data_IF_470914713282
#
_entry.id   IF_470914713282
#
_cell.length_a   1.000
_cell.length_b   1.000
_cell.length_c   1.000
_cell.angle_alpha   90.00
_cell.angle_beta   90.00
_cell.angle_gamma   90.00
#
_symmetry.space_group_name_H-M   'P 1'
#
loop_
_entity.id
_entity.type
_entity.pdbx_description
1 polymer ?
#
# COMPACT_ATOMS: atom_id res chain seq x y z
N UNK A 1 34.00 -8.47 -30.57
CA UNK A 1 33.52 -7.47 -29.25
C UNK A 1 32.21 -7.66 -28.42
N UNK A 2 31.94 -8.79 -27.93
CA UNK A 2 30.39 -9.03 -27.16
C UNK A 2 30.47 -8.11 -25.85
N UNK A 3 29.45 -6.85 -25.97
CA UNK A 3 29.99 -6.37 -24.77
C UNK A 3 28.72 -7.05 -23.86
N UNK A 4 29.74 -7.22 -22.66
CA UNK A 4 28.90 -7.45 -21.31
C UNK A 4 28.02 -6.53 -20.44
N UNK A 5 27.06 -5.76 -20.91
CA UNK A 5 26.38 -5.01 -20.48
C UNK A 5 24.92 -5.81 -19.61
N UNK A 6 25.94 -6.16 -18.93
CA UNK A 6 25.03 -6.63 -17.57
C UNK A 6 25.02 -5.30 -16.31
N UNK A 7 23.72 -4.74 -17.19
CA UNK A 7 23.55 -3.58 -16.50
C UNK A 7 22.75 -3.92 -15.02
N UNK A 8 23.03 -3.47 -13.86
CA UNK A 8 22.59 -3.48 -12.46
C UNK A 8 20.98 -2.67 -12.78
N UNK A 9 19.75 -3.67 -13.19
CA UNK A 9 18.55 -3.20 -13.44
C UNK A 9 18.39 -2.37 -11.97
N UNK A 10 18.75 -0.93 -11.95
CA UNK A 10 18.63 -0.82 -10.14
C UNK A 10 16.96 -1.01 -9.88
N UNK A 11 16.87 -1.84 -8.92
CA UNK A 11 15.72 -2.05 -8.57
C UNK A 11 14.82 -1.13 -7.67
N UNK A 12 13.22 -0.70 -8.22
CA UNK A 12 12.30 -0.13 -7.79
C UNK A 12 13.13 -0.21 -5.78
N UNK A 13 12.82 1.00 -5.28
CA UNK A 13 12.43 0.75 -3.58
C UNK A 13 11.07 -0.02 -3.28
N UNK A 14 11.42 -0.83 -2.19
CA UNK A 14 10.14 -1.63 -1.44
C UNK A 14 9.72 -1.15 -0.79
N UNK A 15 8.60 -0.53 -0.81
CA UNK A 15 8.17 -0.37 0.83
C UNK A 15 7.08 -1.33 1.25
N UNK A 16 6.97 -1.58 2.74
CA UNK A 16 5.26 -2.01 3.42
C UNK A 16 4.70 -1.42 3.86
N UNK A 17 3.48 -0.92 3.33
CA UNK A 17 2.97 0.09 3.62
C UNK A 17 1.94 -0.54 4.49
N UNK A 18 1.29 0.24 5.66
CA UNK A 18 0.55 -0.04 6.96
C UNK A 18 -0.29 0.93 7.00
N UNK A 19 -1.29 0.42 6.90
CA UNK A 19 -2.66 1.18 7.51
C UNK A 19 -2.90 1.59 8.40
N UNK A 20 -3.65 3.00 8.77
CA UNK A 20 -3.86 3.70 10.07
C UNK A 20 -5.08 2.87 10.56
N UNK A 21 -5.70 3.01 12.05
CA UNK A 21 -6.85 2.83 12.62
C UNK A 21 -7.70 2.67 11.79
N UNK A 22 -8.20 1.07 12.01
CA UNK A 22 -9.47 0.49 11.74
C UNK A 22 -10.08 0.77 9.86
N UNK A 23 -8.81 0.49 9.27
CA UNK A 23 -8.62 0.55 8.01
C UNK A 23 -8.27 -0.44 7.55
N UNK A 24 -8.09 -0.55 6.12
CA UNK A 24 -7.35 -1.98 5.11
C UNK A 24 -6.16 -1.65 4.18
N UNK A 25 -5.15 -2.26 4.46
CA UNK A 25 -4.57 -2.41 3.02
C UNK A 25 -4.97 -1.70 2.04
N UNK A 26 -6.45 -2.39 1.56
CA UNK A 26 -6.79 -1.96 0.15
C UNK A 26 -7.44 -0.83 0.55
N UNK A 27 -7.77 -0.14 1.80
CA UNK A 27 -8.33 1.74 2.21
C UNK A 27 -7.28 2.45 1.37
N UNK A 28 -5.53 2.22 1.96
CA UNK A 28 -4.46 2.57 1.92
C UNK A 28 -4.37 2.44 0.63
N UNK A 29 -4.31 1.85 -0.33
CA UNK A 29 -3.88 1.53 -1.62
C UNK A 29 -4.59 2.70 -2.51
N UNK A 30 -6.53 2.74 -2.70
CA UNK A 30 -7.02 3.89 -2.78
C UNK A 30 -6.60 5.16 -2.79
N UNK A 31 -6.62 5.61 -1.44
CA UNK A 31 -6.14 6.35 -0.86
C UNK A 31 -4.53 6.97 -1.78
N UNK A 32 -3.63 5.90 -1.58
CA UNK A 32 -2.25 6.47 -2.11
C UNK A 32 -2.43 6.27 -3.84
N UNK A 33 -2.94 5.42 -4.26
CA UNK A 33 -3.33 5.96 -6.34
C UNK A 33 -4.34 6.79 -6.51
N UNK A 34 -5.10 6.69 -5.65
CA UNK A 34 -6.32 8.01 -5.95
C UNK A 34 -5.54 9.60 -5.57
N UNK A 35 -4.59 9.54 -4.68
CA UNK A 35 -3.97 11.29 -4.23
C UNK A 35 -3.10 11.27 -4.62
N UNK A 36 -1.97 10.56 -5.66
CA UNK A 36 -0.77 10.63 -5.84
C UNK A 36 -0.61 10.46 -7.26
N UNK A 37 0.17 11.17 -7.97
CA UNK A 37 0.36 11.40 -9.42
C UNK A 37 1.19 10.01 -10.15
N UNK A 38 0.54 9.24 -11.24
CA UNK A 38 1.23 7.83 -11.10
C UNK A 38 2.81 7.83 -11.66
N UNK A 39 2.99 8.92 -11.85
CA UNK A 39 4.77 9.14 -12.21
C UNK A 39 5.51 9.02 -10.62
N UNK A 40 4.47 9.20 -9.70
CA UNK A 40 5.46 9.24 -8.32
C UNK A 40 5.46 7.45 -7.96
N UNK A 41 3.77 6.60 -8.04
CA UNK A 41 3.90 5.81 -7.49
C UNK A 41 4.49 4.49 -8.34
N UNK A 42 4.14 4.74 -9.64
CA UNK A 42 4.93 3.96 -10.72
C UNK A 42 6.67 3.64 -10.34
N UNK A 43 7.48 4.78 -9.33
CA UNK A 43 8.68 4.62 -8.81
C UNK A 43 8.91 3.54 -8.28
N UNK A 44 7.76 2.95 -7.49
CA UNK A 44 8.21 2.61 -6.02
C UNK A 44 7.70 0.88 -6.14
N UNK A 45 7.92 0.04 -5.47
CA UNK A 45 7.18 -1.29 -5.46
C UNK A 45 6.39 -1.60 -4.01
N UNK A 46 5.53 -1.02 -3.86
CA UNK A 46 4.51 -0.66 -2.73
C UNK A 46 3.47 -2.18 -2.41
N UNK A 47 3.85 -2.25 -1.01
CA UNK A 47 2.84 -3.41 -0.19
C UNK A 47 2.05 -3.18 0.56
N UNK A 48 1.04 -3.48 0.29
CA UNK A 48 -0.28 -3.10 1.28
C UNK A 48 -0.59 -3.99 1.87
N UNK A 49 -0.32 -3.97 3.30
CA UNK A 49 -0.97 -4.94 4.58
C UNK A 49 -1.88 -4.50 5.22
N UNK A 50 -3.27 -5.86 5.57
CA UNK A 50 -3.89 -5.54 6.62
C UNK A 50 -3.23 -6.15 7.71
N UNK A 51 -4.17 -5.75 8.67
CA UNK A 51 -3.22 -6.36 10.33
C UNK A 51 -4.17 -7.30 10.34
N UNK A 52 -3.41 -8.13 11.58
CA UNK A 52 -3.80 -9.45 11.82
C UNK A 52 -5.05 -9.34 12.53
N UNK A 53 -6.30 -8.18 13.20
CA UNK A 53 -7.06 -8.37 14.06
C UNK A 53 -8.15 -7.84 13.15
N UNK A 54 -9.43 -8.45 13.07
CA UNK A 54 -10.88 -7.47 12.72
C UNK A 54 -10.80 -6.66 13.48
N UNK A 55 -11.23 -5.43 13.18
CA UNK A 55 -12.03 -4.22 13.78
C UNK A 55 -12.87 -4.57 14.48
N UNK A 56 -13.16 -4.69 15.84
CA UNK A 56 -14.82 -5.26 16.53
C UNK A 56 -15.31 -4.10 16.79
N UNK A 57 -14.94 -2.95 16.31
CA UNK A 57 -16.13 -1.31 16.35
C UNK A 57 -16.51 -0.67 15.19
N UNK A 58 -17.11 -0.12 15.05
CA UNK A 58 -17.27 1.29 14.27
C UNK A 58 -16.04 1.80 13.86
N UNK A 59 -15.85 2.32 12.54
CA UNK A 59 -14.98 2.91 11.66
C UNK A 59 -15.40 3.75 11.76
N UNK A 60 -14.02 4.85 11.88
CA UNK A 60 -14.44 6.32 11.46
C UNK A 60 -14.38 6.68 9.68
N UNK A 61 -14.22 6.04 9.14
CA UNK A 61 -14.17 5.66 7.59
C UNK A 61 -15.57 4.63 7.01
N UNK A 62 -16.58 4.42 7.84
CA UNK A 62 -17.72 3.55 7.61
C UNK A 62 -18.29 3.73 6.50
N UNK A 63 -18.50 5.19 6.60
CA UNK A 63 -19.87 6.22 5.51
C UNK A 63 -19.33 6.31 3.82
N UNK A 64 -17.19 5.77 3.82
CA UNK A 64 -16.53 6.42 2.42
C UNK A 64 -16.22 5.01 1.91
N UNK A 65 -15.62 4.20 2.64
CA UNK A 65 -15.37 2.87 1.98
C UNK A 65 -15.76 2.05 2.65
N UNK A 66 -16.24 0.65 2.43
CA UNK A 66 -16.60 -0.47 2.58
C UNK A 66 -15.47 -1.38 3.48
N UNK A 67 -16.04 -1.92 4.13
CA UNK A 67 -15.37 -3.37 5.28
C UNK A 67 -14.57 -4.18 4.11
N UNK A 68 -13.57 -5.18 4.73
CA UNK A 68 -13.21 -5.25 5.94
C UNK A 68 -12.36 -4.16 6.68
N UNK A 69 -12.46 -3.84 8.01
CA UNK A 69 -11.57 -3.38 8.58
C UNK A 69 -10.62 -4.19 9.68
N UNK A 70 -9.20 -3.15 9.93
CA UNK A 70 -8.18 -4.41 10.50
C UNK A 70 -7.88 -3.13 11.83
N UNK A 71 -7.17 -4.00 12.94
CA UNK A 71 -6.20 -3.18 14.46
C UNK A 71 -5.28 -4.11 14.40
N UNK A 72 -4.09 -3.08 14.63
CA UNK A 72 -3.05 -3.98 14.49
C UNK A 72 -2.48 -4.24 16.51
N UNK A 73 -3.66 -3.92 17.33
CA UNK A 73 -3.19 -4.84 18.52
C UNK A 73 -4.96 -4.27 19.19
#
# INVERSE_FOLDING_TARGET
>A
MGSLAGGVVARRPRFLCMHVFRTSGEIMLKQVVGNWPDEVTVRFDLVFADAPFPAEGKSDVDDIFDPPYYEWF
#
